data_IF_819273773579
#
_entry.id   IF_819273773579
#
_cell.length_a   1.000
_cell.length_b   1.000
_cell.length_c   1.000
_cell.angle_alpha   90.00
_cell.angle_beta   90.00
_cell.angle_gamma   90.00
#
_symmetry.space_group_name_H-M   'P 1'
#
loop_
_entity.id
_entity.type
_entity.pdbx_description
1 polymer ?
#
# COMPACT_ATOMS: atom_id res chain seq x y z
N UNK A 1 26.26 -43.09 -42.79
CA UNK A 1 25.60 -42.80 -41.03
C UNK A 1 25.71 -41.73 -40.92
N UNK A 2 24.22 -40.97 -40.45
CA UNK A 2 23.95 -40.08 -40.81
C UNK A 2 23.58 -39.69 -38.96
N UNK A 3 24.39 -38.70 -38.30
CA UNK A 3 24.84 -38.87 -36.70
C UNK A 3 23.50 -37.26 -36.61
N UNK A 4 22.64 -37.78 -36.13
CA UNK A 4 21.69 -37.19 -35.87
C UNK A 4 21.98 -36.61 -34.24
N UNK A 5 22.36 -35.06 -34.36
CA UNK A 5 23.08 -34.34 -32.93
C UNK A 5 21.31 -33.96 -32.63
N UNK A 6 21.30 -34.13 -31.14
CA UNK A 6 20.05 -33.65 -30.68
C UNK A 6 20.51 -32.50 -29.82
N UNK A 7 20.04 -31.23 -30.64
CA UNK A 7 20.23 -29.97 -29.75
C UNK A 7 19.65 -29.95 -28.68
N UNK A 8 19.65 -30.05 -26.99
CA UNK A 8 19.44 -30.17 -26.21
C UNK A 8 18.88 -28.59 -25.61
N UNK A 9 18.09 -27.82 -25.90
CA UNK A 9 17.55 -26.81 -25.41
C UNK A 9 17.31 -27.01 -24.12
N UNK A 10 18.84 -26.72 -23.36
CA UNK A 10 18.56 -26.37 -21.90
C UNK A 10 17.57 -25.13 -21.96
N UNK A 11 16.33 -24.43 -21.87
CA UNK A 11 15.91 -23.47 -21.17
C UNK A 11 16.33 -23.07 -19.82
N UNK A 12 17.14 -21.44 -20.23
CA UNK A 12 17.14 -21.32 -18.54
C UNK A 12 16.40 -21.06 -18.23
N UNK A 13 16.24 -20.70 -16.82
CA UNK A 13 15.28 -21.14 -15.91
C UNK A 13 14.98 -19.02 -16.28
N UNK A 14 13.88 -18.38 -16.87
CA UNK A 14 13.44 -16.66 -16.69
C UNK A 14 13.90 -16.39 -15.15
N UNK A 15 14.82 -16.20 -14.48
CA UNK A 15 15.28 -15.40 -13.48
C UNK A 15 13.86 -14.54 -13.29
N UNK A 16 12.57 -15.03 -13.29
CA UNK A 16 11.88 -13.83 -12.87
C UNK A 16 11.70 -13.14 -10.95
N UNK A 17 11.76 -12.08 -11.37
CA UNK A 17 12.15 -11.43 -10.52
C UNK A 17 10.47 -11.67 -9.25
N UNK A 18 10.67 -12.01 -8.22
CA UNK A 18 9.90 -11.88 -7.29
C UNK A 18 8.61 -10.80 -7.46
N UNK A 19 7.50 -10.50 -7.23
CA UNK A 19 6.76 -9.21 -7.10
C UNK A 19 6.60 -8.93 -6.12
N UNK A 20 6.11 -7.31 -5.14
CA UNK A 20 5.57 -7.34 -4.47
C UNK A 20 4.50 -6.02 -4.91
N UNK A 21 3.52 -6.49 -4.57
CA UNK A 21 2.51 -5.05 -4.26
C UNK A 21 2.30 -4.64 -2.46
N UNK A 22 2.53 -3.11 -2.54
CA UNK A 22 2.43 -2.41 -1.38
C UNK A 22 1.71 -1.44 -1.16
N UNK A 23 1.16 -0.96 -0.12
CA UNK A 23 0.18 -0.50 0.23
C UNK A 23 1.01 1.11 0.82
N UNK A 24 1.14 1.58 0.00
CA UNK A 24 1.50 3.06 0.51
C UNK A 24 0.90 4.21 0.48
N UNK A 25 1.04 4.81 1.76
CA UNK A 25 0.67 5.90 2.49
C UNK A 25 1.20 6.95 2.48
N UNK A 26 2.48 6.84 2.38
CA UNK A 26 3.62 8.39 2.07
C UNK A 26 4.02 7.95 3.95
N UNK A 27 3.69 7.64 4.56
CA UNK A 27 3.83 7.32 6.28
C UNK A 27 4.92 6.40 6.43
N UNK A 28 5.76 6.98 7.67
CA UNK A 28 7.00 5.55 8.05
C UNK A 28 6.75 4.38 8.15
N UNK A 29 5.39 3.78 8.50
CA UNK A 29 5.29 2.30 8.53
C UNK A 29 5.29 1.64 7.07
N UNK A 30 4.41 2.30 6.16
CA UNK A 30 4.24 2.22 4.69
C UNK A 30 5.49 2.03 3.91
N UNK A 31 6.32 3.20 4.46
CA UNK A 31 7.43 3.45 3.61
C UNK A 31 9.10 2.50 4.10
N UNK A 32 8.81 1.85 5.09
CA UNK A 32 9.47 1.05 5.91
C UNK A 32 9.14 -0.37 5.37
N UNK A 33 7.96 -0.86 5.16
CA UNK A 33 7.87 -2.44 3.96
C UNK A 33 8.11 -2.10 3.03
N UNK A 34 7.96 -0.90 2.24
CA UNK A 34 8.05 -0.76 0.52
C UNK A 34 9.72 -0.88 0.85
N UNK A 35 10.54 -0.36 1.39
CA UNK A 35 11.87 -0.50 1.43
C UNK A 35 12.39 -1.49 1.73
N UNK A 36 12.15 -2.63 2.55
CA UNK A 36 12.24 -3.84 3.22
C UNK A 36 11.94 -4.62 2.12
N UNK A 37 11.13 -4.98 1.29
CA UNK A 37 11.32 -5.07 0.15
C UNK A 37 11.74 -5.39 -1.09
N UNK A 38 11.62 -4.01 -1.04
CA UNK A 38 13.15 -3.47 -2.06
C UNK A 38 14.67 -4.02 -1.75
N UNK A 39 14.44 -3.88 -0.55
CA UNK A 39 16.02 -4.44 -0.27
C UNK A 39 15.63 -6.12 -0.58
N UNK A 40 14.78 -6.57 -0.32
CA UNK A 40 15.02 -7.97 -0.37
C UNK A 40 14.75 -9.04 -1.39
N UNK A 41 14.96 -7.79 -2.70
CA UNK A 41 14.82 -8.08 -4.09
C UNK A 41 13.71 -8.28 -5.04
N UNK A 42 12.85 -7.85 -4.21
CA UNK A 42 11.63 -7.77 -4.66
C UNK A 42 11.31 -6.46 -5.83
N UNK A 43 10.41 -6.89 -7.04
CA UNK A 43 10.11 -5.88 -8.10
C UNK A 43 9.12 -5.56 -6.79
N UNK A 44 8.63 -4.20 -6.93
CA UNK A 44 8.09 -3.51 -5.79
C UNK A 44 6.85 -2.91 -6.99
N UNK A 45 5.89 -2.79 -6.64
CA UNK A 45 4.99 -2.62 -7.31
C UNK A 45 3.73 -1.54 -5.89
N UNK A 46 3.45 -0.11 -6.25
CA UNK A 46 3.05 0.85 -4.55
C UNK A 46 1.45 0.67 -5.26
N UNK A 47 0.49 1.08 -4.17
CA UNK A 47 -0.72 1.30 -3.86
C UNK A 47 -0.80 2.60 -3.73
N UNK A 48 -1.27 3.54 -3.54
CA UNK A 48 -1.61 4.57 -2.97
C UNK A 48 -3.40 4.82 -2.94
N UNK A 49 -3.40 4.65 -1.97
CA UNK A 49 -5.26 5.28 -2.29
C UNK A 49 -5.57 6.41 -1.60
N UNK A 50 -6.58 6.86 -2.73
CA UNK A 50 -6.72 8.49 -2.90
C UNK A 50 -8.70 8.00 -2.39
N UNK A 51 -8.85 8.45 -1.16
CA UNK A 51 -9.89 8.36 -0.18
C UNK A 51 -10.99 9.65 -0.06
N UNK A 52 -10.27 10.50 -0.67
CA UNK A 52 -11.22 12.10 -0.27
C UNK A 52 -10.54 12.55 1.05
N UNK A 53 -9.51 12.25 1.88
CA UNK A 53 -8.91 12.51 3.13
C UNK A 53 -8.48 13.61 3.18
N UNK A 54 -8.70 14.55 4.19
CA UNK A 54 -7.81 15.98 4.11
C UNK A 54 -6.84 16.21 3.65
N UNK A 55 -5.93 15.34 3.86
CA UNK A 55 -4.12 15.70 3.61
C UNK A 55 -3.83 15.25 2.18
N UNK A 56 -3.84 15.83 1.06
CA UNK A 56 -3.03 16.08 0.04
C UNK A 56 -1.65 16.12 0.52
N UNK A 57 -0.86 16.31 1.44
CA UNK A 57 0.44 16.33 1.53
C UNK A 57 0.79 14.63 1.64
N UNK A 58 0.06 13.51 2.36
CA UNK A 58 0.41 12.03 2.23
C UNK A 58 0.78 12.16 0.70
N UNK A 59 -0.03 12.33 -0.38
CA UNK A 59 0.14 11.84 -1.64
C UNK A 59 1.03 12.27 -1.91
N UNK A 60 1.35 12.71 -2.26
CA UNK A 60 2.68 13.98 -2.42
C UNK A 60 3.97 13.16 -1.19
N UNK A 61 3.92 12.70 -0.24
CA UNK A 61 4.70 12.05 0.19
C UNK A 61 4.75 10.48 -0.18
N UNK A 62 3.70 9.52 -0.64
CA UNK A 62 3.64 8.75 -1.14
C UNK A 62 4.85 8.46 -2.80
N UNK A 63 4.25 9.85 -3.46
CA UNK A 63 4.88 9.80 -4.47
C UNK A 63 6.66 9.55 -4.43
N UNK A 64 6.84 10.53 -3.23
CA UNK A 64 8.08 10.45 -2.84
C UNK A 64 8.56 9.55 -2.55
N UNK A 65 8.19 8.42 -2.14
CA UNK A 65 8.60 7.77 -1.36
C UNK A 65 8.98 6.59 -2.62
N UNK A 66 8.23 6.44 -3.58
CA UNK A 66 7.75 5.33 -4.77
C UNK A 66 8.63 5.96 -5.48
N UNK A 67 8.97 7.32 -5.63
CA UNK A 67 10.17 7.43 -6.38
C UNK A 67 11.61 7.36 -6.26
N UNK A 68 12.14 7.63 -4.71
CA UNK A 68 13.08 6.99 -3.95
C UNK A 68 13.44 5.77 -4.02
N UNK A 69 12.30 5.48 -4.10
CA UNK A 69 12.81 3.39 -4.29
C UNK A 69 12.65 2.62 -5.25
N UNK A 70 12.32 4.18 -6.20
CA UNK A 70 12.54 3.06 -7.71
C UNK A 70 11.48 2.33 -7.84
N UNK A 71 10.58 1.94 -7.28
CA UNK A 71 9.26 1.39 -7.53
C UNK A 71 8.82 1.02 -8.82
N UNK A 72 8.60 -0.15 -9.34
CA UNK A 72 8.20 -0.40 -10.91
C UNK A 72 6.92 0.07 -11.40
N UNK A 73 6.10 0.43 -10.44
CA UNK A 73 4.71 1.05 -10.57
C UNK A 73 4.27 1.71 -9.49
N UNK A 74 3.75 2.84 -9.56
CA UNK A 74 3.20 3.71 -8.49
C UNK A 74 1.41 3.74 -9.00
N UNK A 75 0.52 3.45 -8.74
CA UNK A 75 -0.92 3.51 -8.89
C UNK A 75 -1.68 4.19 -7.82
N UNK A 76 -2.06 5.26 -8.11
CA UNK A 76 -2.26 6.27 -7.16
C UNK A 76 -4.22 6.02 -7.84
N UNK A 77 -4.87 5.21 -6.37
CA UNK A 77 -6.30 4.92 -7.18
C UNK A 77 -7.43 6.27 -6.07
N UNK A 78 -8.49 6.54 -6.67
CA UNK A 78 -9.32 7.29 -6.63
C UNK A 78 -10.66 6.92 -5.76
N UNK A 79 -11.02 6.93 -4.35
CA UNK A 79 -11.98 6.15 -4.33
C UNK A 79 -12.87 6.78 -3.53
N UNK A 80 -13.81 6.56 -3.52
CA UNK A 80 -15.04 8.12 -2.19
C UNK A 80 -15.45 7.45 -1.60
N UNK A 81 -14.88 7.41 -0.11
CA UNK A 81 -15.53 6.87 0.99
C UNK A 81 -16.31 8.01 1.82
N UNK A 82 -16.70 9.27 1.54
CA UNK A 82 -16.90 10.22 1.97
C UNK A 82 -18.78 9.94 2.43
N UNK A 83 -19.36 9.14 1.29
CA UNK A 83 -20.73 8.73 1.23
C UNK A 83 -20.86 7.97 2.54
N UNK A 84 -19.92 6.95 3.15
CA UNK A 84 -19.73 5.76 4.14
C UNK A 84 -19.93 6.62 5.43
N UNK A 85 -19.62 8.15 5.38
CA UNK A 85 -19.33 8.29 6.54
C UNK A 85 -18.71 8.52 7.77
N UNK A 86 -19.69 8.81 9.06
CA UNK A 86 -18.75 8.27 10.69
C UNK A 86 -17.31 8.67 10.63
N UNK A 87 -16.68 9.47 10.19
CA UNK A 87 -15.83 9.69 10.42
C UNK A 87 -15.20 11.17 10.12
N UNK A 88 -14.29 11.92 10.57
CA UNK A 88 -14.12 13.41 10.44
C UNK A 88 -13.45 13.66 9.85
N UNK A 89 -11.95 12.25 9.39
CA UNK A 89 -11.60 12.34 7.89
C UNK A 89 -11.93 12.46 6.43
N UNK A 90 -13.56 12.07 7.09
CA UNK A 90 -14.02 11.74 5.71
C UNK A 90 -15.38 12.98 5.35
N UNK A 91 -15.75 13.11 7.18
CA UNK A 91 -16.81 13.81 7.00
C UNK A 91 -16.51 15.65 7.44
N UNK A 92 -16.61 16.79 6.59
CA UNK A 92 -16.46 17.72 7.24
C UNK A 92 -17.09 18.83 8.01
N UNK A 93 -17.92 17.89 8.32
CA UNK A 93 -18.88 18.35 9.20
C UNK A 93 -18.67 18.10 11.21
N UNK A 94 -17.96 17.20 10.87
CA UNK A 94 -17.34 16.42 12.45
C UNK A 94 -15.46 17.25 12.32
N UNK A 95 -15.89 18.10 13.46
CA UNK A 95 -14.70 19.00 13.56
C UNK A 95 -13.16 16.90 14.86
N UNK A 96 -12.30 17.68 13.75
CA UNK A 96 -11.14 16.96 14.37
C UNK A 96 -10.91 17.29 15.91
N UNK A 97 -11.03 16.70 17.24
CA UNK A 97 -9.96 17.02 18.28
C UNK A 97 -9.04 17.61 18.28
N UNK A 98 -8.23 18.81 18.39
CA UNK A 98 -6.84 19.31 18.32
C UNK A 98 -6.71 19.57 19.58
N UNK A 99 -5.78 18.24 20.14
CA UNK A 99 -5.05 18.39 20.77
C UNK A 99 -5.33 17.19 21.83
N UNK A 100 -5.24 16.24 21.81
CA UNK A 100 -5.51 14.79 22.59
C UNK A 100 -4.34 14.70 23.88
N UNK A 101 -4.62 14.97 24.91
CA UNK A 101 -3.40 15.27 26.04
C UNK A 101 -3.00 13.75 26.30
N UNK A 102 -1.71 13.61 26.38
CA UNK A 102 -0.91 12.48 26.31
C UNK A 102 -1.37 11.63 27.98
N UNK A 103 -2.24 12.44 29.03
CA UNK A 103 -2.50 11.60 30.13
C UNK A 103 -4.03 11.61 29.99
N UNK A 104 -4.91 11.28 29.26
CA UNK A 104 -6.56 11.11 29.04
C UNK A 104 -6.69 9.86 28.88
N UNK A 105 -7.32 9.25 29.50
CA UNK A 105 -7.49 7.27 29.57
C UNK A 105 -8.21 7.48 28.19
N UNK A 106 -7.50 6.40 27.26
CA UNK A 106 -8.05 5.97 25.62
C UNK A 106 -9.33 5.39 26.23
N UNK A 107 -10.57 6.23 26.40
CA UNK A 107 -11.67 5.60 26.34
C UNK A 107 -11.79 5.03 25.57
N UNK A 108 -12.84 3.68 26.39
CA UNK A 108 -13.28 2.43 24.99
C UNK A 108 -13.97 3.22 23.96
N UNK A 109 -13.71 4.25 23.25
CA UNK A 109 -14.67 4.51 22.43
C UNK A 109 -13.93 4.47 20.73
N UNK A 110 -14.15 4.04 20.06
CA UNK A 110 -13.75 4.57 18.74
C UNK A 110 -13.27 5.86 18.46
N UNK A 111 -11.88 6.06 18.04
CA UNK A 111 -11.49 7.40 17.61
C UNK A 111 -12.64 7.85 16.27
N UNK A 112 -13.10 9.61 16.67
CA UNK A 112 -13.97 10.06 15.39
C UNK A 112 -13.46 9.86 14.51
N UNK A 113 -11.37 10.14 13.91
CA UNK A 113 -11.19 9.79 12.96
C UNK A 113 -11.09 8.24 12.08
N UNK A 114 -11.21 7.51 12.82
CA UNK A 114 -11.88 6.14 12.57
C UNK A 114 -12.75 5.78 11.25
N UNK A 115 -12.47 5.56 10.13
CA UNK A 115 -12.85 5.24 8.85
C UNK A 115 -13.51 3.97 8.84
N UNK A 116 -14.74 3.60 8.89
CA UNK A 116 -14.75 2.34 8.87
C UNK A 116 -14.43 1.49 7.93
N UNK A 117 -14.04 0.08 8.65
CA UNK A 117 -13.37 -0.84 8.05
C UNK A 117 -12.09 -0.78 6.92
N UNK A 118 -11.91 0.74 6.58
CA UNK A 118 -10.77 1.24 5.61
C UNK A 118 -9.72 0.11 5.69
N UNK A 119 -8.96 -0.60 6.08
CA UNK A 119 -8.08 -0.86 6.18
C UNK A 119 -8.35 -2.40 5.47
N UNK A 120 -9.50 -2.69 5.49
CA UNK A 120 -10.16 -3.88 4.38
C UNK A 120 -10.34 -3.79 3.52
N UNK A 121 -11.00 -2.68 2.90
CA UNK A 121 -10.89 -2.37 1.87
C UNK A 121 -9.96 -1.89 0.78
N UNK A 122 -8.79 -1.11 1.55
CA UNK A 122 -7.61 -1.63 0.51
C UNK A 122 -6.94 -2.24 0.80
N UNK A 123 -7.23 -3.37 1.67
CA UNK A 123 -6.48 -4.45 1.00
C UNK A 123 -7.20 -5.33 0.37
N UNK A 124 -8.38 -5.53 -0.02
CA UNK A 124 -9.05 -6.02 -0.97
C UNK A 124 -9.07 -5.04 -2.61
N UNK A 125 -8.72 -3.75 -2.59
CA UNK A 125 -8.29 -2.80 -3.54
C UNK A 125 -6.76 -3.82 -3.89
N UNK A 126 -5.52 -3.73 -2.64
CA UNK A 126 -4.54 -4.05 -3.22
C UNK A 126 -4.25 -5.16 -3.58
N UNK A 127 -5.06 -6.71 -3.11
CA UNK A 127 -5.33 -7.70 -3.52
C UNK A 127 -5.68 -7.95 -5.34
N UNK A 128 -6.48 -7.38 -5.42
CA UNK A 128 -6.68 -6.74 -7.01
C UNK A 128 -5.75 -6.21 -7.75
N UNK A 129 -4.69 -6.06 -7.08
CA UNK A 129 -3.98 -5.37 -7.93
C UNK A 129 -2.80 -5.83 -8.21
N UNK A 130 -2.62 -6.95 -7.15
CA UNK A 130 -1.58 -7.55 -6.43
C UNK A 130 -1.60 -9.06 -8.24
N UNK A 131 -3.30 -9.34 -7.93
CA UNK A 131 -3.37 -10.19 -9.32
C UNK A 131 -3.28 -9.74 -10.50
N UNK A 132 -3.69 -8.51 -10.95
CA UNK A 132 -3.43 -7.74 -11.90
C UNK A 132 -1.70 -7.90 -12.23
N UNK A 133 -0.48 -7.97 -11.16
CA UNK A 133 0.58 -8.09 -11.77
C UNK A 133 1.38 -9.06 -11.34
N UNK A 134 0.46 -10.32 -10.76
CA UNK A 134 1.05 -11.67 -10.78
C UNK A 134 2.17 -11.46 -9.57
N UNK A 135 1.40 -10.70 -8.83
CA UNK A 135 2.48 -10.22 -7.18
C UNK A 135 2.36 -11.67 -6.04
N UNK A 136 3.61 -11.75 -5.70
CA UNK A 136 3.73 -13.05 -4.62
C UNK A 136 3.42 -12.55 -3.21
N UNK A 137 3.42 -10.93 -3.05
CA UNK A 137 3.93 -10.50 -1.97
C UNK A 137 2.81 -9.81 -1.94
N UNK A 138 1.93 -9.26 -0.96
CA UNK A 138 1.10 -8.14 -0.25
C UNK A 138 1.70 -7.20 0.87
N UNK A 139 2.39 -6.38 0.88
CA UNK A 139 2.80 -5.70 1.97
C UNK A 139 1.74 -4.32 2.55
N UNK A 140 1.45 -4.65 3.80
CA UNK A 140 0.73 -3.60 4.63
C UNK A 140 1.65 -3.05 5.57
N UNK A 141 2.28 -1.62 5.93
CA UNK A 141 2.56 -0.90 7.58
C UNK A 141 1.50 -0.54 7.83
N UNK A 142 1.47 -1.56 9.54
CA UNK A 142 0.58 -1.47 10.50
C UNK A 142 1.28 -1.29 11.88
N UNK A 143 0.81 -0.14 12.83
CA UNK A 143 1.02 0.06 14.25
C UNK A 143 0.26 -1.24 14.71
N UNK A 144 1.15 -1.84 15.46
CA UNK A 144 0.36 -2.66 16.62
C UNK A 144 0.02 -1.61 17.79
N UNK A 145 -1.27 -1.34 18.05
CA UNK A 145 -1.07 -0.71 19.61
C UNK A 145 -1.25 -1.48 20.65
#
# INVERSE_FOLDING_TARGET
MRTHRVKLFMATPKDTKKRAVVLLSGGLDSATVAAWLSNDGFEVYALTVDYGQRHVVELKAAAMVADALSVKEHLVLPIDLRPVGASALTDLSIEVPKGLRADEPVAANIPVTYVPARNTVFLSLALSFAEARKADVLGIGVNAL
#
